data_IF_039230064336
#
_entry.id   IF_039230064336
#
_cell.length_a   1.000
_cell.length_b   1.000
_cell.length_c   1.000
_cell.angle_alpha   90.00
_cell.angle_beta   90.00
_cell.angle_gamma   90.00
#
_symmetry.space_group_name_H-M   'P 1'
#
loop_
_entity.id
_entity.type
_entity.pdbx_description
1 polymer ?
#
# COMPACT_ATOMS: atom_id res chain seq x y z
N UNK A 1 9.73 29.82 4.51
CA UNK A 1 8.78 29.13 5.09
C UNK A 1 8.43 28.53 6.69
N UNK A 2 7.65 28.95 7.42
CA UNK A 2 7.44 28.16 8.51
C UNK A 2 5.91 27.63 8.69
N UNK A 3 5.99 26.18 9.27
CA UNK A 3 4.58 25.50 10.05
C UNK A 3 5.01 24.86 10.93
N UNK A 4 3.82 25.37 11.66
CA UNK A 4 4.27 25.16 13.22
C UNK A 4 5.25 25.83 13.88
N UNK A 5 5.67 27.28 13.45
CA UNK A 5 7.13 27.20 14.11
C UNK A 5 8.31 27.26 13.68
N UNK A 6 8.47 25.88 13.30
CA UNK A 6 9.86 25.48 12.47
C UNK A 6 9.99 26.09 11.74
N UNK A 7 11.66 26.18 11.18
CA UNK A 7 12.06 26.87 9.80
C UNK A 7 12.34 25.30 9.30
N UNK A 8 11.97 24.97 8.11
CA UNK A 8 11.93 23.92 7.41
C UNK A 8 13.29 24.22 6.66
N UNK A 9 14.08 23.33 6.61
CA UNK A 9 15.31 23.48 5.60
C UNK A 9 14.54 23.71 3.97
N UNK A 10 14.47 24.67 3.12
CA UNK A 10 13.98 24.28 1.90
C UNK A 10 14.09 23.84 0.98
N UNK A 11 14.93 23.07 0.49
CA UNK A 11 15.61 21.96 -0.27
C UNK A 11 14.49 20.52 0.33
N UNK A 12 14.51 20.20 1.32
CA UNK A 12 13.82 18.58 1.81
C UNK A 12 12.42 19.20 1.86
N UNK A 13 12.04 20.34 1.93
CA UNK A 13 10.41 20.72 2.02
C UNK A 13 9.48 20.51 0.57
N UNK A 14 10.18 21.26 -0.26
CA UNK A 14 9.96 21.25 -1.60
C UNK A 14 10.05 19.96 -2.47
N UNK A 15 11.09 19.11 -1.96
CA UNK A 15 11.29 18.05 -2.39
C UNK A 15 10.32 17.16 -2.43
N UNK A 16 9.60 16.84 -1.38
CA UNK A 16 8.79 15.64 -0.59
C UNK A 16 7.63 16.24 -1.68
N UNK A 17 7.25 17.36 -1.57
CA UNK A 17 5.18 17.04 -1.97
C UNK A 17 5.95 17.04 -3.41
N UNK A 18 7.07 17.96 -4.63
CA UNK A 18 6.68 17.33 -5.91
C UNK A 18 7.24 16.26 -5.79
N UNK A 19 7.80 15.29 -4.74
CA UNK A 19 8.10 13.80 -5.63
C UNK A 19 6.68 12.87 -5.22
N UNK A 20 5.77 13.47 -4.23
CA UNK A 20 4.90 12.58 -3.99
C UNK A 20 3.75 13.32 -5.11
N UNK A 21 3.44 14.04 -5.61
CA UNK A 21 2.54 14.66 -6.73
C UNK A 21 3.27 14.00 -7.98
N UNK A 22 4.81 13.81 -7.90
CA UNK A 22 5.44 13.52 -9.58
C UNK A 22 4.64 12.35 -9.35
N UNK A 23 5.10 11.46 -8.20
CA UNK A 23 4.67 9.37 -8.16
C UNK A 23 3.23 9.62 -8.82
N UNK A 24 2.50 10.42 -8.28
CA UNK A 24 1.12 10.34 -8.31
C UNK A 24 0.19 10.61 -9.33
N UNK A 25 0.75 11.61 -10.29
CA UNK A 25 0.63 11.98 -11.44
C UNK A 25 0.78 10.83 -12.41
N UNK A 26 2.21 10.45 -12.37
CA UNK A 26 2.62 9.44 -13.17
C UNK A 26 2.38 8.14 -12.92
N UNK A 27 1.88 7.40 -12.31
CA UNK A 27 1.08 6.32 -11.54
C UNK A 27 -0.56 6.09 -12.37
N UNK A 28 -1.11 7.23 -12.34
CA UNK A 28 -2.13 7.56 -12.93
C UNK A 28 -2.54 8.08 -14.89
N UNK A 29 -1.14 8.62 -14.82
CA UNK A 29 -1.23 9.06 -16.29
C UNK A 29 0.16 8.54 -17.08
N UNK A 30 0.24 8.32 -16.61
CA UNK A 30 2.27 7.66 -17.72
C UNK A 30 2.23 6.15 -18.09
N UNK A 31 1.73 5.53 -19.51
CA UNK A 31 1.25 4.15 -19.25
C UNK A 31 2.53 3.56 -19.31
N UNK A 32 4.03 4.29 -19.72
CA UNK A 32 5.38 3.80 -19.33
C UNK A 32 5.66 3.27 -17.85
N UNK A 33 4.97 4.27 -16.63
CA UNK A 33 5.33 3.97 -15.65
C UNK A 33 4.95 1.88 -15.23
N UNK A 34 5.59 2.07 -14.31
CA UNK A 34 5.53 0.39 -14.17
C UNK A 34 4.36 0.06 -12.84
N UNK A 35 3.87 1.05 -12.33
CA UNK A 35 2.71 1.04 -11.58
C UNK A 35 1.15 1.56 -12.26
N UNK A 36 1.64 1.88 -13.44
CA UNK A 36 -0.16 2.33 -14.25
C UNK A 36 -0.94 1.32 -14.22
N UNK A 37 -0.77 -0.01 -14.66
CA UNK A 37 -1.61 -1.56 -14.83
C UNK A 37 -2.30 -1.46 -13.20
N UNK A 38 -1.59 -1.17 -11.95
CA UNK A 38 -2.55 -1.06 -10.82
C UNK A 38 -2.87 0.29 -10.70
N UNK A 39 -3.10 1.46 -11.32
CA UNK A 39 -3.34 2.62 -10.68
C UNK A 39 -4.37 3.33 -12.01
N UNK A 40 -3.85 3.96 -12.98
CA UNK A 40 -4.47 4.11 -14.26
C UNK A 40 -5.22 3.34 -15.23
N UNK A 41 -4.73 2.38 -15.54
CA UNK A 41 -5.44 1.16 -16.44
C UNK A 41 -6.48 0.57 -15.65
N UNK A 42 -6.81 0.94 -14.13
CA UNK A 42 -8.23 0.60 -13.22
C UNK A 42 -8.79 1.86 -13.45
N UNK A 43 -8.44 3.26 -13.69
CA UNK A 43 -9.75 4.38 -13.53
C UNK A 43 -9.34 5.10 -12.97
N UNK A 44 -8.11 5.23 -12.29
CA UNK A 44 -7.71 5.70 -11.26
C UNK A 44 -7.22 7.45 -11.60
N UNK A 45 -7.51 8.46 -10.75
CA UNK A 45 -7.45 9.50 -11.77
C UNK A 45 -6.82 10.51 -10.03
N UNK A 46 -6.54 11.84 -10.55
CA UNK A 46 -6.30 12.82 -10.05
C UNK A 46 -7.34 13.91 -10.04
N UNK A 47 -7.85 14.54 -8.93
CA UNK A 47 -8.47 15.33 -9.22
C UNK A 47 -8.34 16.55 -10.15
N UNK A 48 -9.36 17.59 -10.79
CA UNK A 48 -8.70 18.61 -11.74
C UNK A 48 -7.81 19.39 -10.92
N UNK A 49 -7.93 19.97 -9.95
CA UNK A 49 -7.38 20.48 -8.76
C UNK A 49 -5.65 20.51 -9.03
N UNK A 50 -5.53 19.53 -8.11
CA UNK A 50 -4.51 18.36 -8.16
C UNK A 50 -3.23 18.27 -9.44
N UNK A 51 -3.90 18.23 -10.73
CA UNK A 51 -2.94 18.25 -11.70
C UNK A 51 -2.58 19.21 -11.68
N UNK A 52 -2.47 20.14 -11.10
CA UNK A 52 -1.18 21.59 -10.92
C UNK A 52 -0.69 21.09 -9.80
N UNK A 53 0.75 21.27 -9.77
CA UNK A 53 1.80 21.12 -8.56
C UNK A 53 1.01 22.43 -7.70
N UNK A 54 0.85 23.46 -7.77
CA UNK A 54 0.94 24.65 -6.82
C UNK A 54 -0.65 24.81 -5.93
N UNK A 55 -1.57 24.35 -6.82
CA UNK A 55 -2.45 23.80 -6.26
C UNK A 55 -2.68 22.55 -5.14
N UNK A 56 -1.97 21.54 -5.65
CA UNK A 56 -1.57 20.47 -4.81
C UNK A 56 -0.39 20.68 -3.89
N UNK A 57 0.36 22.02 -3.63
CA UNK A 57 1.07 22.19 -2.58
C UNK A 57 0.30 23.19 -1.74
N UNK A 58 -0.34 23.95 -1.90
CA UNK A 58 -1.33 24.55 -1.18
C UNK A 58 -2.14 23.85 -0.36
N UNK A 59 -2.59 22.37 -0.92
CA UNK A 59 -3.13 21.78 -0.17
C UNK A 59 -2.99 20.52 0.99
N UNK A 60 -1.45 20.23 0.88
CA UNK A 60 -0.76 19.23 1.15
C UNK A 60 -0.17 19.20 2.89
N UNK A 61 -0.27 20.33 3.33
CA UNK A 61 -0.32 20.50 4.58
C UNK A 61 -1.78 19.99 5.51
N UNK A 62 -2.83 20.35 4.08
CA UNK A 62 -4.29 20.34 4.52
C UNK A 62 -4.54 18.75 4.78
N UNK A 63 -4.36 18.13 4.31
CA UNK A 63 -4.03 16.66 4.05
C UNK A 63 -4.49 15.44 5.13
N UNK A 64 -5.36 14.92 5.59
CA UNK A 64 -5.50 14.48 6.89
C UNK A 64 -4.34 13.18 7.19
N UNK A 65 -3.41 13.74 7.92
CA UNK A 65 -2.49 12.57 9.01
C UNK A 65 -0.94 13.16 8.22
N UNK A 66 -0.98 14.66 8.20
CA UNK A 66 0.04 15.28 7.62
C UNK A 66 0.80 15.95 9.24
N UNK A 67 2.07 15.48 8.94
CA UNK A 67 2.92 15.98 10.49
C UNK A 67 4.30 15.92 9.76
N UNK A 68 4.89 17.14 10.37
CA UNK A 68 6.27 17.43 10.17
C UNK A 68 7.36 15.87 10.15
N UNK A 69 6.80 15.72 11.70
CA UNK A 69 7.89 14.21 12.05
C UNK A 69 7.59 12.77 10.88
N UNK A 70 6.58 12.76 10.70
CA UNK A 70 5.82 11.68 9.78
C UNK A 70 7.20 11.99 8.47
N UNK A 71 7.01 13.34 7.77
CA UNK A 71 7.88 13.37 6.72
C UNK A 71 9.09 13.87 6.87
N UNK A 72 9.85 14.06 7.94
CA UNK A 72 11.23 13.87 8.34
C UNK A 72 11.90 12.69 8.42
N UNK A 73 10.80 12.01 9.06
CA UNK A 73 11.34 10.22 8.99
C UNK A 73 11.24 9.42 7.88
N UNK A 74 10.72 10.13 6.73
CA UNK A 74 10.64 9.49 5.10
C UNK A 74 9.35 8.35 5.25
N UNK A 75 9.00 8.41 6.16
CA UNK A 75 7.82 7.31 6.01
C UNK A 75 5.69 7.80 6.04
N UNK A 76 5.90 8.88 4.98
CA UNK A 76 4.43 9.34 4.76
C UNK A 76 4.73 8.57 3.62
N UNK A 77 3.45 8.31 3.35
CA UNK A 77 2.82 7.54 2.26
C UNK A 77 1.51 8.11 1.36
N UNK A 78 1.17 8.93 0.89
CA UNK A 78 -0.43 9.21 -0.02
C UNK A 78 -1.07 8.00 0.12
N UNK A 79 -2.20 8.40 0.84
CA UNK A 79 -2.86 6.87 0.50
C UNK A 79 -4.12 7.54 0.12
N UNK A 80 -5.27 6.91 -0.85
CA UNK A 80 -6.05 7.24 -1.33
C UNK A 80 -7.78 6.44 -0.91
N UNK A 81 -7.05 5.16 -0.33
CA UNK A 81 -8.08 4.14 -0.17
C UNK A 81 -8.41 4.29 1.63
N UNK A 82 -8.06 5.25 2.46
CA UNK A 82 -8.33 5.48 3.65
C UNK A 82 -9.25 5.32 4.10
N UNK A 83 -10.47 5.96 3.26
CA UNK A 83 -12.12 6.04 3.82
C UNK A 83 -12.54 4.88 2.97
N UNK A 84 -12.42 4.50 1.67
CA UNK A 84 -13.02 3.70 0.52
C UNK A 84 -12.21 2.81 -0.46
N UNK A 85 -11.73 1.68 0.18
CA UNK A 85 -11.36 0.84 -0.88
C UNK A 85 -11.42 1.06 -2.26
N UNK A 86 -12.23 1.68 -2.98
CA UNK A 86 -12.95 1.61 -3.68
C UNK A 86 -12.78 2.38 -4.53
N UNK A 87 -12.38 3.68 -4.09
CA UNK A 87 -12.32 5.56 -4.13
C UNK A 87 -11.18 5.15 -5.44
N UNK A 88 -11.29 6.02 -6.65
CA UNK A 88 -10.63 5.52 -8.07
C UNK A 88 -10.17 7.54 -8.15
N UNK A 89 -10.21 8.22 -7.02
CA UNK A 89 -9.97 9.70 -7.35
C UNK A 89 -8.64 9.92 -6.02
N UNK A 90 -7.63 11.02 -6.38
CA UNK A 90 -6.96 11.14 -5.87
C UNK A 90 -7.44 12.97 -5.50
N UNK A 91 -8.14 13.15 -4.33
CA UNK A 91 -8.30 14.68 -4.00
C UNK A 91 -8.14 14.86 -2.71
N UNK A 92 -8.25 16.05 -1.96
CA UNK A 92 -7.96 16.24 -0.26
C UNK A 92 -9.08 15.77 0.33
N UNK A 93 -10.14 15.23 -0.26
CA UNK A 93 -11.61 14.84 1.22
C UNK A 93 -11.01 13.35 1.25
N UNK A 94 -10.70 12.21 -0.11
CA UNK A 94 -10.23 10.84 -0.19
C UNK A 94 -8.78 10.46 0.27
N UNK A 95 -7.60 11.99 0.75
CA UNK A 95 -6.66 10.84 0.34
C UNK A 95 -5.96 11.25 1.99
N UNK A 96 -5.00 10.51 2.24
CA UNK A 96 -4.11 10.75 3.82
C UNK A 96 -3.09 10.23 3.74
N UNK A 97 -2.11 10.78 4.64
CA UNK A 97 -0.60 10.63 5.05
C UNK A 97 -0.94 9.47 6.07
N UNK A 98 -0.37 8.49 5.56
CA UNK A 98 -0.53 7.19 6.50
C UNK A 98 1.71 6.76 6.99
N UNK A 99 1.53 5.94 7.45
CA UNK A 99 3.17 5.38 8.05
C UNK A 99 2.98 4.12 7.31
N UNK A 100 4.77 3.59 7.48
CA UNK A 100 4.67 2.29 6.66
C UNK A 100 4.13 0.98 7.62
N UNK A 101 3.67 1.34 8.97
CA UNK A 101 3.22 0.40 9.36
C UNK A 101 1.91 0.62 9.14
N UNK A 102 0.76 1.29 9.14
CA UNK A 102 -0.46 1.31 8.43
C UNK A 102 -0.53 1.22 7.32
N UNK A 103 -0.03 1.45 6.27
CA UNK A 103 0.02 0.87 5.06
C UNK A 103 0.14 -0.62 5.14
N UNK A 104 1.41 -1.38 5.54
CA UNK A 104 1.07 -2.67 5.82
C UNK A 104 0.15 -3.23 6.59
N UNK A 105 -0.35 -2.95 7.35
CA UNK A 105 -1.62 -3.16 7.84
C UNK A 105 -2.90 -3.35 7.08
N UNK A 106 -3.50 -2.35 6.00
CA UNK A 106 -3.86 -2.31 5.34
C UNK A 106 -4.27 -3.37 4.22
N UNK A 107 -2.64 -3.63 3.70
CA UNK A 107 -2.72 -4.51 2.83
C UNK A 107 -2.76 -5.89 3.10
N UNK A 108 -2.49 -6.11 4.62
CA UNK A 108 -2.85 -7.35 5.57
C UNK A 108 -4.42 -7.82 5.37
N UNK A 109 -5.22 -7.07 5.39
CA UNK A 109 -6.66 -7.00 5.38
C UNK A 109 -7.15 -7.19 3.89
N UNK A 110 -6.39 -7.13 3.00
CA UNK A 110 -6.59 -7.37 1.51
C UNK A 110 -6.10 -8.57 0.85
N UNK A 111 -5.48 -9.30 1.97
CA UNK A 111 -4.78 -10.68 1.58
C UNK A 111 -5.78 -11.82 1.86
N UNK A 112 -6.23 -12.20 0.23
CA UNK A 112 -6.91 -13.75 0.24
C UNK A 112 -6.42 -14.69 1.60
N UNK A 113 -7.58 -14.98 2.47
CA UNK A 113 -7.28 -15.56 3.52
C UNK A 113 -7.07 -16.91 3.00
N UNK A 114 -6.53 -17.85 3.49
CA UNK A 114 -6.01 -19.40 3.09
C UNK A 114 -6.08 -20.44 4.02
N UNK A 115 -6.26 -21.58 4.47
CA UNK A 115 -6.71 -22.90 5.24
C UNK A 115 -5.52 -23.74 4.73
N UNK A 116 -3.99 -23.75 5.60
CA UNK A 116 -3.48 -24.78 5.58
C UNK A 116 -4.03 -25.86 6.53
N UNK A 117 -3.68 -27.01 6.13
CA UNK A 117 -4.40 -28.31 6.38
C UNK A 117 -3.00 -29.25 6.54
N UNK A 118 -2.64 -29.75 8.10
CA UNK A 118 -1.72 -30.96 7.87
C UNK A 118 -2.46 -32.55 7.68
N UNK A 119 -1.80 -32.73 6.77
CA UNK A 119 -2.23 -33.96 6.21
C UNK A 119 -2.70 -35.36 6.79
N UNK A 120 -1.31 -35.08 7.77
CA UNK A 120 -1.19 -36.43 8.94
C UNK A 120 -1.72 -35.87 10.18
N UNK A 121 -2.53 -34.96 11.13
CA UNK A 121 -2.93 -35.14 11.86
C UNK A 121 -4.08 -34.53 11.75
N UNK A 122 -4.73 -33.66 10.81
CA UNK A 122 -6.15 -33.31 10.66
C UNK A 122 -6.35 -31.84 11.40
N UNK A 123 -5.20 -31.17 11.45
CA UNK A 123 -5.28 -29.90 12.42
C UNK A 123 -5.67 -29.24 10.89
N UNK A 124 -6.46 -28.30 10.97
CA UNK A 124 -6.56 -26.92 10.19
C UNK A 124 -6.57 -25.50 10.88
N UNK A 125 -5.80 -24.63 10.30
CA UNK A 125 -5.21 -23.40 10.41
C UNK A 125 -5.59 -22.18 9.34
N UNK A 126 -6.31 -21.35 9.72
CA UNK A 126 -6.44 -20.08 8.76
C UNK A 126 -5.75 -19.00 9.09
N UNK A 127 -5.05 -18.90 7.95
CA UNK A 127 -3.66 -17.77 7.90
C UNK A 127 -4.01 -16.53 6.87
N UNK A 128 -4.18 -15.21 7.32
CA UNK A 128 -4.22 -14.17 6.60
C UNK A 128 -2.84 -13.81 6.13
N UNK A 129 -1.61 -14.17 6.35
CA UNK A 129 -0.49 -13.69 5.91
C UNK A 129 0.28 -14.58 5.91
N UNK A 130 1.05 -14.85 4.51
CA UNK A 130 1.61 -16.02 4.40
C UNK A 130 3.02 -16.11 5.14
N UNK A 131 3.83 -15.05 5.36
CA UNK A 131 4.74 -14.90 6.20
C UNK A 131 4.77 -15.57 7.60
N UNK A 132 3.48 -15.09 8.20
CA UNK A 132 2.87 -15.58 9.20
C UNK A 132 3.20 -17.69 9.41
N UNK A 133 2.60 -18.00 8.35
CA UNK A 133 2.57 -19.52 8.45
C UNK A 133 3.61 -19.71 7.97
N UNK A 134 4.57 -19.28 7.17
CA UNK A 134 6.26 -19.42 7.09
C UNK A 134 6.68 -19.65 8.34
N UNK A 135 6.89 -19.04 9.31
CA UNK A 135 7.07 -18.81 10.57
C UNK A 135 6.89 -19.69 11.60
N UNK A 136 5.74 -20.09 11.52
CA UNK A 136 4.84 -20.81 12.49
C UNK A 136 5.19 -22.18 12.21
N UNK A 137 5.73 -22.29 10.67
CA UNK A 137 5.79 -23.95 10.49
C UNK A 137 6.62 -24.52 9.86
N UNK A 138 7.52 -23.51 9.64
CA UNK A 138 9.30 -23.69 8.92
C UNK A 138 9.09 -23.99 7.80
N UNK A 139 7.97 -23.27 7.25
CA UNK A 139 8.07 -23.71 5.59
C UNK A 139 8.18 -22.47 4.90
N UNK A 140 9.16 -22.42 3.57
CA UNK A 140 9.59 -21.21 2.84
C UNK A 140 7.81 -20.45 2.44
N UNK A 141 8.24 -19.43 2.62
CA UNK A 141 7.03 -18.76 2.08
C UNK A 141 6.93 -18.45 0.62
N UNK A 142 7.84 -18.88 -0.34
CA UNK A 142 8.52 -19.12 -1.57
C UNK A 142 7.08 -20.36 -1.91
N UNK A 143 7.76 -21.21 -1.05
CA UNK A 143 6.66 -22.53 -1.22
C UNK A 143 5.42 -22.72 -0.90
N UNK A 144 4.54 -21.80 -0.19
CA UNK A 144 3.04 -21.43 0.48
C UNK A 144 2.68 -20.77 -0.87
N UNK A 145 3.23 -19.91 -1.30
CA UNK A 145 3.21 -19.09 -2.65
C UNK A 145 2.67 -19.75 -3.45
N UNK A 146 3.80 -20.44 -3.91
CA UNK A 146 3.81 -21.52 -5.24
C UNK A 146 2.77 -22.60 -5.18
N UNK A 147 2.70 -23.18 -3.98
CA UNK A 147 1.61 -24.42 -3.53
C UNK A 147 0.33 -23.55 -3.93
N UNK A 148 -0.32 -22.27 -3.64
CA UNK A 148 -1.21 -21.62 -3.55
C UNK A 148 -1.65 -21.48 -4.71
N UNK A 149 -0.90 -20.59 -5.56
CA UNK A 149 -1.00 -20.04 -6.78
C UNK A 149 -0.67 -20.88 -7.90
N UNK A 150 0.11 -21.77 -8.09
CA UNK A 150 0.91 -22.66 -9.40
C UNK A 150 0.80 -24.16 -9.24
N UNK A 151 0.55 -24.46 -8.16
CA UNK A 151 0.64 -25.93 -7.84
C UNK A 151 -0.59 -26.41 -8.25
N UNK A 152 -0.70 -28.02 -8.83
CA UNK A 152 -1.74 -28.44 -9.46
C UNK A 152 -2.40 -29.36 -7.46
N UNK A 153 -1.68 -30.12 -7.22
CA UNK A 153 -1.90 -30.49 -6.07
C UNK A 153 -2.17 -29.83 -5.02
N UNK A 154 -2.17 -28.97 -4.77
CA UNK A 154 -2.37 -27.62 -4.09
C UNK A 154 -1.08 -28.36 -2.39
N UNK A 155 -0.47 -29.50 -2.58
CA UNK A 155 0.42 -29.76 -1.75
C UNK A 155 1.72 -29.46 -1.47
N UNK A 156 1.98 -28.83 -0.32
CA UNK A 156 4.17 -29.13 0.10
C UNK A 156 3.66 -30.01 0.89
N UNK A 157 5.06 -31.18 1.00
CA UNK A 157 4.88 -32.11 1.74
C UNK A 157 3.81 -32.95 3.08
N UNK A 158 3.25 -32.68 4.07
CA UNK A 158 2.35 -32.85 4.84
C UNK A 158 1.34 -31.84 5.01
N UNK A 159 1.41 -30.62 4.21
CA UNK A 159 0.82 -29.86 4.27
C UNK A 159 -0.23 -29.33 2.64
N UNK A 160 -1.33 -29.09 3.18
CA UNK A 160 -2.38 -28.49 2.21
C UNK A 160 -2.06 -27.23 2.48
N UNK A 161 -2.77 -26.61 1.14
CA UNK A 161 -2.89 -25.17 1.58
C UNK A 161 -4.36 -24.88 0.04
N UNK A 162 -5.37 -24.00 0.62
CA UNK A 162 -6.43 -23.62 -0.17
C UNK A 162 -6.69 -22.20 0.33
N UNK A 163 -7.33 -21.67 -1.24
CA UNK A 163 -7.45 -20.22 -0.63
C UNK A 163 -9.24 -20.40 0.06
N UNK A 164 -9.80 -19.52 0.67
CA UNK A 164 -11.37 -19.47 1.17
C UNK A 164 -11.89 -18.10 0.74
#
# INVERSE_FOLDING_TARGET
>A
MKIEGKRIKSNVFFSKPYNTWKNMIARCYDKNNKYYKNYGAKGITVCERWKDFNNFLEDFDKIKGFSLDIFEKRRAFLDKDGKNINNKQYNLENCEFIDITTSNKRKQHQMKPFEMTNTLTGLKKTYYNQSECSRENNIPQGMISYTLTRSKSKKYKEYLFRYI
#
